data_IF_869864525839
#
_entry.id   IF_869864525839
#
_cell.length_a   1.000
_cell.length_b   1.000
_cell.length_c   1.000
_cell.angle_alpha   90.00
_cell.angle_beta   90.00
_cell.angle_gamma   90.00
#
_symmetry.space_group_name_H-M   'P 1'
#
loop_
_entity.id
_entity.type
_entity.pdbx_description
1 polymer ?
#
# COMPACT_ATOMS: atom_id res chain seq x y z
N UNK A 1 -46.74 23.15 11.92
CA UNK A 1 -45.53 21.87 11.74
C UNK A 1 -45.86 20.85 12.08
N UNK A 2 -45.88 20.87 13.73
CA UNK A 2 -46.15 19.46 14.49
C UNK A 2 -46.95 18.87 14.01
N UNK A 3 -48.15 19.01 13.34
CA UNK A 3 -49.83 18.33 13.09
C UNK A 3 -49.23 17.79 11.80
N UNK A 4 -48.41 18.54 10.62
CA UNK A 4 -48.23 17.78 9.33
C UNK A 4 -46.90 16.59 9.96
N UNK A 5 -45.87 16.88 10.82
CA UNK A 5 -45.46 15.78 10.91
C UNK A 5 -45.73 14.43 11.69
N UNK A 6 -46.92 14.22 12.15
CA UNK A 6 -47.45 13.41 13.08
C UNK A 6 -46.45 13.75 14.16
N UNK A 7 -46.09 14.53 14.74
CA UNK A 7 -45.77 14.58 16.18
C UNK A 7 -46.72 15.31 17.21
N UNK A 8 -46.31 15.16 18.37
CA UNK A 8 -47.08 15.90 19.46
C UNK A 8 -45.79 16.94 19.72
N UNK A 9 -46.69 18.10 20.16
CA UNK A 9 -46.63 19.17 20.59
C UNK A 9 -45.59 18.75 21.60
N UNK A 10 -45.59 17.89 22.88
CA UNK A 10 -44.70 17.66 23.90
C UNK A 10 -43.55 17.57 23.54
N UNK A 11 -43.59 16.66 22.95
CA UNK A 11 -42.67 15.64 22.45
C UNK A 11 -41.54 16.51 21.64
N UNK A 12 -41.96 17.03 20.66
CA UNK A 12 -41.31 18.48 20.29
C UNK A 12 -40.54 19.10 21.32
N UNK A 13 -41.14 19.98 22.21
CA UNK A 13 -40.59 20.73 22.82
C UNK A 13 -39.40 19.85 23.97
N UNK A 14 -39.60 18.61 24.67
CA UNK A 14 -39.03 17.84 25.14
C UNK A 14 -38.03 17.06 24.18
N UNK A 15 -38.07 17.48 23.14
CA UNK A 15 -36.61 17.17 22.19
C UNK A 15 -36.10 18.34 22.16
N UNK A 16 -36.40 19.39 21.90
CA UNK A 16 -35.91 20.77 21.76
C UNK A 16 -34.97 20.93 23.35
N UNK A 17 -35.68 20.46 23.93
CA UNK A 17 -34.94 21.35 25.45
C UNK A 17 -34.40 20.63 26.07
N UNK A 18 -33.63 19.19 25.10
CA UNK A 18 -33.31 18.14 26.35
C UNK A 18 -31.79 18.27 26.38
N UNK A 19 -31.02 18.11 27.06
CA UNK A 19 -29.56 17.86 27.50
C UNK A 19 -29.13 16.81 26.19
N UNK A 20 -27.90 17.11 25.68
CA UNK A 20 -27.80 16.50 24.53
C UNK A 20 -26.51 15.50 24.79
N UNK A 21 -26.90 14.33 24.98
CA UNK A 21 -26.39 13.55 25.91
C UNK A 21 -24.89 13.01 24.92
N UNK A 22 -24.25 12.31 25.54
CA UNK A 22 -22.66 11.98 25.99
C UNK A 22 -22.65 11.87 24.61
N UNK A 23 -22.83 10.72 24.34
CA UNK A 23 -22.57 9.85 22.83
C UNK A 23 -23.47 10.79 22.05
N UNK A 24 -24.20 11.22 22.02
CA UNK A 24 -24.51 12.26 20.29
C UNK A 24 -23.23 13.60 20.25
N UNK A 25 -22.93 14.40 21.78
CA UNK A 25 -22.25 14.93 21.34
C UNK A 25 -20.46 14.17 21.11
N UNK A 26 -20.25 13.11 21.23
CA UNK A 26 -18.86 12.44 20.50
C UNK A 26 -19.43 12.35 19.43
N UNK A 27 -20.23 11.61 18.58
CA UNK A 27 -20.84 11.26 17.33
C UNK A 27 -20.49 12.38 16.78
N UNK A 28 -20.91 13.81 17.36
CA UNK A 28 -20.62 14.91 16.68
C UNK A 28 -19.42 15.43 16.07
N UNK A 29 -18.27 15.15 16.99
CA UNK A 29 -17.04 15.54 17.06
C UNK A 29 -16.13 14.16 16.63
N UNK A 30 -16.53 12.55 16.33
CA UNK A 30 -16.37 12.05 15.46
C UNK A 30 -16.51 12.62 14.22
N UNK A 31 -18.49 13.00 13.52
CA UNK A 31 -18.32 13.31 12.86
C UNK A 31 -17.34 14.21 11.41
N UNK A 32 -17.50 15.60 12.32
CA UNK A 32 -15.89 16.02 11.92
C UNK A 32 -14.74 16.03 11.49
N UNK A 33 -14.55 14.52 12.54
CA UNK A 33 -13.37 13.74 12.35
C UNK A 33 -13.21 13.19 11.41
N UNK A 34 -14.17 12.48 10.65
CA UNK A 34 -14.57 11.41 9.33
C UNK A 34 -14.27 12.78 8.18
N UNK A 35 -15.30 13.58 8.50
CA UNK A 35 -14.68 14.88 7.15
C UNK A 35 -13.76 15.16 7.25
N UNK A 36 -13.09 15.95 7.89
CA UNK A 36 -11.57 16.05 8.01
C UNK A 36 -10.58 14.89 7.32
N UNK A 37 -10.77 13.97 7.66
CA UNK A 37 -9.84 12.61 7.14
C UNK A 37 -10.52 12.60 5.70
N UNK A 38 -11.25 12.28 5.01
CA UNK A 38 -11.89 12.34 4.30
C UNK A 38 -11.66 13.05 3.08
N UNK A 39 -11.70 14.59 3.62
CA UNK A 39 -11.26 15.56 2.60
C UNK A 39 -9.85 15.63 2.43
N UNK A 40 -9.04 15.26 3.74
CA UNK A 40 -7.09 15.79 3.93
C UNK A 40 -6.73 14.49 2.57
N UNK A 41 -7.38 13.27 2.33
CA UNK A 41 -7.59 11.74 1.81
C UNK A 41 -7.70 11.45 0.55
N UNK A 42 -8.50 12.93 -0.19
CA UNK A 42 -9.01 13.20 -1.57
C UNK A 42 -10.13 11.96 -1.70
N UNK A 43 -11.23 11.78 -0.33
CA UNK A 43 -12.08 10.77 -0.50
C UNK A 43 -11.67 8.84 -0.63
N UNK A 44 -10.30 8.80 -0.62
CA UNK A 44 -9.88 7.08 -0.77
C UNK A 44 -10.36 6.10 0.22
N UNK A 45 -10.67 6.76 1.22
CA UNK A 45 -11.05 6.03 2.83
C UNK A 45 -12.04 5.33 2.57
N UNK A 46 -12.59 4.28 2.59
CA UNK A 46 -13.30 3.19 3.17
C UNK A 46 -13.65 3.24 4.87
N UNK A 47 -14.72 2.66 4.97
CA UNK A 47 -14.88 2.64 6.68
C UNK A 47 -14.24 2.48 7.29
N UNK A 48 -13.83 1.19 6.97
CA UNK A 48 -12.70 0.38 7.52
C UNK A 48 -11.29 0.82 7.76
N UNK A 49 -10.86 1.20 6.54
CA UNK A 49 -9.50 2.23 6.77
C UNK A 49 -9.99 3.64 7.71
N UNK A 50 -10.98 3.97 7.47
CA UNK A 50 -11.50 5.54 8.11
C UNK A 50 -10.93 4.81 9.64
N UNK A 51 -12.00 3.62 10.08
CA UNK A 51 -11.93 3.41 11.48
C UNK A 51 -10.27 3.08 12.08
N UNK A 52 -9.55 2.39 11.12
CA UNK A 52 -8.03 2.06 11.49
C UNK A 52 -7.46 3.32 11.64
N UNK A 53 -7.48 4.21 10.85
CA UNK A 53 -6.60 5.82 10.90
C UNK A 53 -7.19 6.92 11.91
N UNK A 54 -8.23 6.57 12.23
CA UNK A 54 -8.68 7.46 12.97
C UNK A 54 -8.32 6.78 14.55
N UNK A 55 -8.58 5.83 14.26
CA UNK A 55 -8.08 5.23 15.47
C UNK A 55 -6.42 4.87 15.85
N UNK A 56 -5.95 4.99 15.03
CA UNK A 56 -4.15 5.33 14.95
C UNK A 56 -3.67 6.74 15.47
N UNK A 57 -4.57 7.25 14.52
CA UNK A 57 -3.71 8.60 14.44
C UNK A 57 -4.09 9.35 16.18
N UNK A 58 -5.30 9.16 16.62
CA UNK A 58 -5.62 10.03 17.61
C UNK A 58 -6.25 8.90 19.14
N UNK A 59 -5.38 7.89 18.75
CA UNK A 59 -5.44 7.26 20.25
C UNK A 59 -6.52 6.40 20.60
N UNK A 60 -7.71 6.36 19.66
CA UNK A 60 -8.73 5.89 20.08
C UNK A 60 -9.01 4.81 19.44
N UNK A 61 -10.75 3.90 20.30
CA UNK A 61 -11.15 2.83 20.00
C UNK A 61 -12.16 2.30 19.66
N UNK A 62 -12.70 3.64 18.27
CA UNK A 62 -13.96 3.30 17.81
C UNK A 62 -13.98 1.64 17.11
N UNK A 63 -15.33 1.45 16.93
CA UNK A 63 -16.05 0.30 16.36
C UNK A 63 -16.13 0.70 15.09
N UNK A 64 -15.85 -0.56 14.29
CA UNK A 64 -15.76 -0.38 12.89
C UNK A 64 -17.88 0.00 12.20
N UNK A 65 -18.05 -0.19 13.33
CA UNK A 65 -19.77 -0.49 13.18
C UNK A 65 -20.53 1.01 13.44
N UNK A 66 -19.82 2.38 14.07
CA UNK A 66 -20.01 3.27 14.70
C UNK A 66 -19.67 3.86 13.39
N UNK A 67 -18.12 4.03 12.71
CA UNK A 67 -17.85 4.78 11.72
C UNK A 67 -18.79 4.78 10.66
N UNK A 68 -18.96 3.29 10.21
CA UNK A 68 -20.07 3.19 9.25
C UNK A 68 -21.18 3.72 9.01
N UNK A 69 -21.98 3.60 10.08
CA UNK A 69 -23.17 4.06 10.93
C UNK A 69 -23.02 6.11 10.53
N UNK A 70 -22.26 6.47 10.74
CA UNK A 70 -21.87 8.56 10.67
C UNK A 70 -21.44 8.47 9.27
N UNK A 71 -20.57 7.87 8.56
CA UNK A 71 -20.23 7.66 7.35
C UNK A 71 -21.50 7.80 6.38
N UNK A 72 -22.28 6.68 6.62
CA UNK A 72 -23.78 6.40 6.24
C UNK A 72 -24.28 7.32 6.23
N UNK A 73 -24.86 8.34 7.29
CA UNK A 73 -25.57 9.58 7.40
C UNK A 73 -24.66 10.53 7.23
N UNK A 74 -23.90 10.50 7.05
CA UNK A 74 -22.73 11.89 6.10
C UNK A 74 -22.81 12.02 4.83
N UNK A 75 -23.43 10.71 4.23
CA UNK A 75 -23.27 10.25 2.52
C UNK A 75 -21.90 10.11 2.15
N UNK A 76 -20.50 10.08 2.98
CA UNK A 76 -19.58 10.03 2.61
C UNK A 76 -18.98 8.23 2.11
N UNK A 77 -18.48 7.81 1.10
CA UNK A 77 -18.01 6.83 0.50
C UNK A 77 -17.02 6.77 -0.12
N UNK A 78 -15.80 5.69 0.17
CA UNK A 78 -14.93 5.98 -0.86
C UNK A 78 -14.87 5.91 -2.27
N UNK A 79 -14.83 6.90 -3.28
CA UNK A 79 -14.30 7.23 -4.22
C UNK A 79 -13.43 5.76 -5.30
N UNK A 80 -12.54 4.65 -4.08
CA UNK A 80 -12.01 3.63 -5.17
C UNK A 80 -12.97 2.21 -4.96
N UNK A 81 -13.33 2.32 -6.46
CA UNK A 81 -14.06 1.15 -6.72
C UNK A 81 -13.24 0.21 -7.17
N UNK A 82 -12.99 -1.13 -7.32
CA UNK A 82 -12.59 -2.49 -7.67
C UNK A 82 -13.33 -2.56 -8.85
N UNK A 83 -12.04 -2.19 -10.31
CA UNK A 83 -12.55 -3.01 -11.34
C UNK A 83 -12.28 -4.33 -11.61
N UNK A 84 -12.90 -5.28 -11.84
CA UNK A 84 -12.66 -6.45 -12.17
C UNK A 84 -11.68 -6.77 -13.62
N UNK A 85 -10.32 -7.05 -13.22
CA UNK A 85 -9.41 -7.08 -14.58
C UNK A 85 -9.63 -8.51 -15.16
N UNK A 86 -9.91 -8.65 -16.69
CA UNK A 86 -9.49 -9.92 -17.25
C UNK A 86 -8.43 -10.39 -17.79
N UNK A 87 -7.91 -11.08 -17.21
CA UNK A 87 -6.37 -11.84 -17.25
C UNK A 87 -6.35 -12.16 -18.67
N UNK A 88 -5.44 -11.94 -19.21
CA UNK A 88 -4.62 -12.67 -20.39
C UNK A 88 -3.02 -13.43 -20.67
N UNK A 89 -3.02 -14.43 -20.29
CA UNK A 89 -1.72 -15.10 -20.54
C UNK A 89 -0.80 -15.14 -21.51
N UNK A 90 0.66 -14.79 -21.36
CA UNK A 90 1.82 -14.52 -22.02
C UNK A 90 2.81 -15.97 -22.02
N UNK A 91 3.40 -16.20 -23.00
CA UNK A 91 4.38 -17.33 -23.46
C UNK A 91 5.51 -17.14 -22.62
N UNK A 92 5.95 -18.12 -22.35
CA UNK A 92 7.21 -18.25 -21.32
C UNK A 92 8.76 -18.27 -21.90
N UNK A 93 9.52 -17.46 -21.54
CA UNK A 93 11.36 -17.72 -21.68
C UNK A 93 12.03 -17.60 -20.24
N UNK A 94 12.76 -18.57 -20.46
CA UNK A 94 13.45 -19.31 -19.14
C UNK A 94 14.68 -18.50 -18.74
N UNK A 95 15.44 -17.85 -17.17
CA UNK A 95 16.53 -17.73 -16.83
C UNK A 95 17.16 -17.44 -15.43
N UNK A 96 16.19 -17.82 -14.54
CA UNK A 96 16.71 -17.50 -13.31
C UNK A 96 15.35 -18.68 -12.55
N UNK A 97 15.76 -19.06 -11.28
CA UNK A 97 15.40 -19.99 -10.28
C UNK A 97 14.37 -19.00 -9.59
N UNK A 98 13.17 -19.47 -9.25
CA UNK A 98 12.37 -18.93 -7.99
C UNK A 98 12.65 -19.54 -7.00
N UNK A 99 13.95 -18.89 -6.31
CA UNK A 99 13.71 -19.14 -4.93
C UNK A 99 13.21 -18.42 -3.74
N UNK A 100 12.74 -18.10 -3.78
CA UNK A 100 11.10 -17.43 -3.13
C UNK A 100 10.50 -17.91 -2.70
N UNK A 101 9.83 -19.40 -4.08
CA UNK A 101 9.07 -20.38 -3.66
C UNK A 101 7.47 -19.62 -3.48
N UNK A 102 7.14 -18.38 -3.60
CA UNK A 102 6.03 -17.47 -3.26
C UNK A 102 6.01 -17.08 -1.75
N UNK A 103 7.19 -17.55 -0.65
CA UNK A 103 7.09 -17.18 0.71
C UNK A 103 7.96 -15.86 0.46
N UNK A 104 6.53 -15.07 1.06
CA UNK A 104 6.78 -13.63 0.94
C UNK A 104 7.21 -13.15 2.05
N UNK A 105 6.73 -14.03 3.09
CA UNK A 105 7.00 -13.46 4.73
C UNK A 105 8.58 -13.47 4.81
N UNK A 106 9.07 -12.78 5.81
CA UNK A 106 10.30 -12.15 5.59
C UNK A 106 9.97 -12.05 7.42
N UNK A 107 10.92 -12.68 8.21
CA UNK A 107 10.87 -12.30 9.73
C UNK A 107 11.95 -11.17 10.61
N UNK A 108 12.86 -10.58 9.51
CA UNK A 108 12.98 -8.94 10.14
C UNK A 108 13.44 -8.20 9.15
N UNK A 109 13.99 -6.96 9.20
CA UNK A 109 14.15 -6.46 8.26
C UNK A 109 15.31 -6.53 7.33
N UNK A 110 15.52 -6.36 5.74
CA UNK A 110 16.71 -6.44 5.20
C UNK A 110 17.03 -8.52 5.02
N UNK A 111 15.71 -8.96 5.06
CA UNK A 111 15.96 -10.53 4.76
C UNK A 111 15.39 -10.78 3.08
N UNK A 112 14.55 -10.22 3.02
CA UNK A 112 13.98 -10.27 1.20
C UNK A 112 13.60 -9.00 0.65
N UNK A 113 14.49 -8.36 -0.18
CA UNK A 113 13.66 -7.52 -1.07
C UNK A 113 12.83 -7.60 -2.05
N UNK A 114 12.01 -7.07 -2.78
CA UNK A 114 11.24 -7.73 -3.77
C UNK A 114 11.15 -5.97 -4.76
N UNK A 115 11.46 -6.38 -5.99
CA UNK A 115 11.62 -4.71 -6.70
C UNK A 115 10.67 -5.04 -8.13
N UNK A 116 10.70 -3.92 -8.47
CA UNK A 116 9.74 -4.11 -10.06
C UNK A 116 10.13 -2.46 -10.38
N UNK A 117 9.64 -2.26 -11.30
CA UNK A 117 9.52 -1.13 -12.85
C UNK A 117 7.91 -1.15 -13.07
N UNK A 118 7.28 0.41 -12.69
CA UNK A 118 6.06 0.57 -13.34
C UNK A 118 6.33 1.76 -13.79
N UNK A 119 4.79 2.08 -14.32
CA UNK A 119 4.64 3.34 -15.75
C UNK A 119 3.79 4.23 -14.83
N UNK A 120 3.71 5.53 -14.70
CA UNK A 120 2.77 6.85 -14.49
C UNK A 120 3.19 7.21 -15.96
N UNK A 121 1.33 8.17 -15.85
CA UNK A 121 1.30 8.64 -17.42
C UNK A 121 0.73 9.79 -16.60
N UNK A 122 1.02 11.27 -16.94
CA UNK A 122 0.32 12.48 -16.97
C UNK A 122 -0.47 12.46 -17.82
N UNK A 123 -2.16 12.62 -17.15
CA UNK A 123 -3.76 12.30 -17.72
C UNK A 123 -3.70 13.13 -19.07
N UNK A 124 -2.99 14.72 -18.94
CA UNK A 124 -3.58 15.90 -20.01
C UNK A 124 -2.42 15.28 -21.37
N UNK A 125 -1.20 15.19 -21.23
CA UNK A 125 -0.22 15.11 -21.99
C UNK A 125 -0.17 13.05 -22.75
N UNK A 126 -0.26 12.14 -21.61
CA UNK A 126 -0.19 11.12 -21.97
C UNK A 126 1.72 10.85 -21.67
N UNK A 127 2.29 11.81 -21.59
CA UNK A 127 3.62 11.29 -21.35
C UNK A 127 3.78 10.67 -19.86
N UNK A 128 5.09 10.08 -20.26
CA UNK A 128 4.68 8.56 -19.01
C UNK A 128 6.54 9.09 -18.05
N UNK A 129 6.52 8.62 -16.90
CA UNK A 129 7.66 8.64 -16.32
C UNK A 129 7.28 6.91 -15.29
N UNK A 130 8.87 6.56 -15.29
CA UNK A 130 9.11 5.15 -15.22
C UNK A 130 9.96 5.41 -13.09
N UNK A 131 9.28 4.15 -12.45
CA UNK A 131 9.27 4.15 -11.17
C UNK A 131 9.67 2.98 -10.98
N UNK A 132 11.18 2.84 -10.68
CA UNK A 132 11.98 1.85 -9.59
C UNK A 132 11.70 2.27 -8.54
N UNK A 133 11.95 0.84 -7.76
CA UNK A 133 11.42 0.70 -6.25
C UNK A 133 11.78 -0.20 -5.68
N UNK A 134 12.20 -0.19 -4.93
CA UNK A 134 12.76 -1.79 -4.16
C UNK A 134 11.96 -1.81 -2.59
N UNK A 135 11.25 -2.56 -2.08
CA UNK A 135 10.31 -2.93 -0.96
C UNK A 135 10.87 -4.30 0.09
N UNK A 136 11.19 -3.74 1.17
CA UNK A 136 11.18 -4.50 1.97
C UNK A 136 10.13 -5.71 2.48
N UNK A 137 10.44 -6.67 2.27
CA UNK A 137 8.96 -7.74 2.10
C UNK A 137 8.52 -7.88 3.88
N UNK A 138 9.50 -7.99 4.93
CA UNK A 138 8.99 -7.99 6.01
C UNK A 138 7.90 -6.73 6.42
N UNK A 139 8.63 -5.47 6.28
CA UNK A 139 7.60 -4.28 6.86
C UNK A 139 7.14 -3.34 5.49
N UNK A 140 7.07 -3.61 4.35
CA UNK A 140 6.70 -2.83 3.29
C UNK A 140 7.09 -2.00 3.43
N UNK A 141 8.11 -1.52 3.71
CA UNK A 141 8.64 -0.02 3.44
C UNK A 141 9.74 -0.22 2.00
N UNK A 142 9.42 1.18 1.25
CA UNK A 142 10.43 1.34 -0.11
C UNK A 142 11.84 1.80 0.60
N UNK A 143 12.53 0.73 0.60
CA UNK A 143 13.91 0.83 0.97
C UNK A 143 14.74 1.61 -0.32
N UNK A 144 14.42 2.22 -1.25
CA UNK A 144 14.63 2.62 -2.01
C UNK A 144 13.82 2.80 -3.27
N UNK A 145 13.88 4.23 -4.01
CA UNK A 145 13.31 4.33 -5.12
C UNK A 145 13.86 5.34 -6.40
N UNK A 146 13.72 5.62 -7.60
CA UNK A 146 13.74 6.01 -8.40
C UNK A 146 12.93 6.56 -9.54
N UNK A 147 12.96 7.90 -9.95
CA UNK A 147 11.83 8.31 -11.06
C UNK A 147 13.02 9.01 -12.17
N UNK A 148 12.34 8.23 -13.57
CA UNK A 148 13.20 8.70 -14.64
C UNK A 148 12.49 8.72 -15.83
N UNK A 149 12.51 8.85 -17.11
CA UNK A 149 11.94 9.37 -18.37
C UNK A 149 12.40 7.85 -19.08
N UNK A 150 13.31 7.48 -18.68
CA UNK A 150 13.15 5.93 -19.29
C UNK A 150 13.41 4.59 -18.69
N UNK A 151 12.69 3.90 -19.41
CA UNK A 151 12.49 2.27 -18.14
C UNK A 151 14.05 1.82 -19.05
N UNK A 152 15.04 1.94 -18.58
CA UNK A 152 16.21 1.45 -18.81
C UNK A 152 17.01 0.87 -17.79
N UNK A 153 18.28 0.23 -18.14
CA UNK A 153 19.04 -0.39 -16.39
C UNK A 153 19.60 0.53 -16.06
N UNK A 154 20.09 2.02 -16.01
CA UNK A 154 20.52 2.57 -15.70
C UNK A 154 19.30 2.88 -14.05
N UNK A 155 18.03 3.25 -14.40
CA UNK A 155 17.18 3.41 -13.62
C UNK A 155 17.12 2.13 -12.93
N UNK A 156 17.30 1.09 -12.61
CA UNK A 156 16.86 -0.29 -11.87
C UNK A 156 18.49 0.02 -11.15
N UNK A 157 19.67 0.34 -11.45
CA UNK A 157 20.80 0.12 -11.29
C UNK A 157 20.95 1.32 -10.03
N UNK A 158 20.64 2.75 -10.29
CA UNK A 158 20.55 4.00 -9.48
C UNK A 158 19.63 3.48 -8.22
N UNK A 159 18.31 2.81 -8.81
CA UNK A 159 17.87 2.60 -7.37
C UNK A 159 18.30 1.26 -6.70
N UNK A 160 18.99 0.91 -6.97
CA UNK A 160 19.75 -0.57 -6.12
C UNK A 160 20.54 0.07 -5.36
N UNK A 161 21.67 0.89 -6.37
CA UNK A 161 23.05 1.79 -5.59
C UNK A 161 22.47 2.88 -4.82
N UNK A 162 21.33 2.95 -4.89
CA UNK A 162 20.65 4.13 -3.40
C UNK A 162 20.34 2.93 -2.82
N UNK A 163 19.56 2.03 -2.46
CA UNK A 163 19.42 1.08 -1.72
C UNK A 163 20.10 0.75 -0.80
N UNK A 164 21.64 0.33 -1.57
CA UNK A 164 22.96 0.28 -0.90
C UNK A 164 23.23 0.97 0.14
N UNK A 165 23.63 2.73 -0.30
CA UNK A 165 23.55 3.88 0.66
C UNK A 165 23.30 3.65 1.61
N UNK A 166 21.97 3.37 1.61
CA UNK A 166 21.21 3.70 3.01
C UNK A 166 21.03 2.16 3.75
N UNK A 167 21.31 1.06 3.68
CA UNK A 167 21.68 -0.05 4.08
C UNK A 167 22.45 -0.81 3.12
N UNK A 168 23.57 -0.32 3.79
CA UNK A 168 25.43 -1.03 2.65
C UNK A 168 25.17 -2.27 3.66
N UNK A 169 25.00 -3.08 4.69
CA UNK A 169 25.67 -4.15 5.23
C UNK A 169 24.13 -5.07 4.49
N UNK A 170 23.69 -4.88 4.09
CA UNK A 170 21.64 -5.92 3.85
C UNK A 170 22.41 -6.71 3.03
N UNK A 171 22.13 -7.86 3.17
CA UNK A 171 22.46 -9.07 1.90
C UNK A 171 20.98 -9.70 2.14
N UNK A 172 20.01 -9.28 1.18
CA UNK A 172 18.57 -9.86 1.17
C UNK A 172 18.62 -10.89 0.09
N UNK A 173 17.50 -11.82 0.13
CA UNK A 173 17.25 -12.38 -1.26
C UNK A 173 16.55 -11.27 -2.38
N UNK A 174 17.37 -11.44 -2.79
CA UNK A 174 16.76 -9.86 -3.84
C UNK A 174 15.85 -10.53 -4.89
N UNK A 175 14.67 -10.41 -4.39
CA UNK A 175 13.71 -10.72 -5.89
C UNK A 175 12.83 -9.66 -7.05
N UNK A 176 12.84 -10.18 -7.49
CA UNK A 176 12.38 -9.25 -8.89
C UNK A 176 11.46 -10.29 -10.18
N UNK A 177 10.80 -9.68 -11.21
CA UNK A 177 10.47 -10.21 -12.68
C UNK A 177 11.41 -10.31 -13.06
N UNK A 178 11.15 -10.51 -14.70
CA UNK A 178 12.75 -10.76 -15.48
C UNK A 178 12.57 -9.73 -16.99
N UNK A 179 12.26 -8.76 -16.56
CA UNK A 179 12.85 -7.96 -16.98
C UNK A 179 14.51 -7.88 -17.19
N UNK A 180 14.34 -7.00 -18.30
CA UNK A 180 16.07 -7.17 -19.34
C UNK A 180 17.09 -6.38 -18.72
N UNK A 181 16.12 -5.76 -17.49
CA UNK A 181 17.40 -4.53 -16.68
C UNK A 181 17.95 -6.11 -15.31
N UNK A 182 16.60 -6.61 -15.15
CA UNK A 182 17.26 -7.35 -13.72
C UNK A 182 18.35 -8.95 -14.57
N UNK A 183 18.13 -9.30 -15.31
CA UNK A 183 18.56 -10.57 -16.33
C UNK A 183 19.93 -9.94 -16.99
N UNK A 184 20.24 -8.74 -17.19
CA UNK A 184 21.56 -8.28 -17.25
C UNK A 184 22.89 -8.36 -16.29
N UNK A 185 23.79 -9.61 -16.94
CA UNK A 185 25.09 -9.45 -16.79
C UNK A 185 25.96 -8.74 -15.63
N UNK A 186 25.66 -7.72 -15.94
CA UNK A 186 25.89 -6.16 -15.32
C UNK A 186 25.24 -6.09 -13.76
N UNK A 187 24.07 -6.52 -14.04
CA UNK A 187 23.34 -6.28 -12.47
C UNK A 187 23.51 -7.44 -11.34
N UNK A 188 23.42 -9.04 -12.14
CA UNK A 188 23.88 -10.17 -11.69
C UNK A 188 25.32 -10.33 -10.80
N UNK A 189 26.40 -9.28 -11.34
CA UNK A 189 27.53 -9.11 -10.77
C UNK A 189 27.67 -8.54 -9.37
N UNK A 190 26.42 -7.02 -9.58
CA UNK A 190 26.69 -6.35 -8.90
C UNK A 190 25.84 -7.21 -7.92
N UNK A 191 25.00 -7.79 -7.32
CA UNK A 191 24.23 -8.81 -6.46
C UNK A 191 25.38 -10.04 -6.15
N UNK A 192 25.88 -10.05 -6.38
CA UNK A 192 26.99 -11.34 -6.60
C UNK A 192 28.52 -10.55 -5.52
N UNK A 193 28.57 -9.37 -6.13
CA UNK A 193 29.20 -8.74 -5.30
C UNK A 193 29.30 -7.94 -4.08
N UNK A 194 27.93 -7.86 -3.62
CA UNK A 194 27.14 -7.40 -2.85
C UNK A 194 26.99 -9.07 -1.84
N UNK A 195 27.60 -10.44 -2.41
CA UNK A 195 27.16 -11.43 -1.53
C UNK A 195 25.50 -11.70 -1.79
N UNK A 196 24.64 -11.03 -2.41
CA UNK A 196 22.96 -11.41 -2.07
C UNK A 196 22.58 -12.52 -3.11
N UNK A 197 21.93 -13.04 -2.63
CA UNK A 197 20.80 -13.79 -3.87
C UNK A 197 19.63 -13.54 -4.38
N UNK A 198 19.96 -13.71 -5.98
CA UNK A 198 19.06 -13.20 -6.96
C UNK A 198 18.16 -14.34 -7.24
N UNK A 199 16.70 -14.43 -6.86
CA UNK A 199 15.37 -14.90 -7.03
C UNK A 199 14.64 -13.93 -8.26
N UNK A 200 14.25 -15.07 -9.35
CA UNK A 200 13.11 -14.41 -10.16
C UNK A 200 11.87 -15.14 -9.92
N UNK A 201 10.61 -14.20 -10.92
CA UNK A 201 9.33 -14.58 -11.13
C UNK A 201 9.66 -16.13 -12.03
N UNK A 202 8.84 -16.74 -11.93
CA UNK A 202 8.53 -18.08 -12.93
C UNK A 202 7.74 -17.31 -14.42
N UNK A 203 8.09 -17.64 -15.49
CA UNK A 203 7.55 -17.38 -16.61
C UNK A 203 5.91 -17.41 -16.66
N UNK A 204 5.34 -16.23 -17.03
CA UNK A 204 3.60 -16.33 -17.01
C UNK A 204 3.23 -16.45 -15.84
N UNK A 205 3.67 -16.34 -14.75
CA UNK A 205 3.08 -16.38 -13.36
C UNK A 205 3.36 -15.09 -12.67
N UNK A 206 2.41 -13.96 -12.99
CA UNK A 206 2.01 -12.75 -12.54
C UNK A 206 2.37 -13.06 -10.95
N UNK A 207 1.46 -13.96 -10.35
CA UNK A 207 1.35 -14.22 -8.64
C UNK A 207 2.85 -14.49 -8.66
N UNK A 208 3.88 -15.03 -8.63
CA UNK A 208 5.11 -14.71 -7.96
C UNK A 208 5.81 -13.52 -7.68
N UNK A 209 5.28 -12.57 -8.22
CA UNK A 209 5.42 -10.78 -7.75
C UNK A 209 4.35 -9.89 -7.18
N UNK A 210 3.65 -10.66 -6.91
CA UNK A 210 2.08 -10.74 -6.40
C UNK A 210 2.38 -9.31 -5.27
N UNK A 211 2.91 -9.35 -4.20
CA UNK A 211 2.97 -8.11 -3.25
C UNK A 211 3.33 -7.38 -4.47
N UNK A 212 4.41 -6.78 -5.12
CA UNK A 212 5.19 -5.64 -5.57
C UNK A 212 3.77 -5.08 -6.13
N UNK A 213 3.02 -6.12 -7.55
CA UNK A 213 1.86 -5.62 -8.50
C UNK A 213 0.83 -4.98 -7.48
N UNK A 214 0.51 -5.87 -6.61
CA UNK A 214 -0.51 -5.48 -5.41
C UNK A 214 -0.04 -4.01 -5.12
N UNK A 215 0.97 -3.69 -4.31
CA UNK A 215 1.22 -2.30 -4.32
C UNK A 215 1.34 -1.51 -5.20
N UNK A 216 2.00 -1.80 -6.70
CA UNK A 216 1.91 -0.76 -7.20
C UNK A 216 0.01 -0.20 -7.91
N UNK A 217 -0.90 -1.21 -7.75
CA UNK A 217 -2.65 -1.08 -7.74
C UNK A 217 -3.01 0.24 -6.77
N UNK A 218 -2.26 0.02 -5.63
CA UNK A 218 -2.99 0.49 -4.61
C UNK A 218 -1.85 2.01 -4.80
N UNK A 219 -0.56 2.21 -5.10
CA UNK A 219 -0.03 3.58 -4.82
C UNK A 219 -0.45 4.17 -6.38
N UNK A 220 -0.73 3.35 -7.30
CA UNK A 220 -1.46 4.72 -8.65
C UNK A 220 -2.47 4.79 -7.86
N UNK A 221 -3.48 4.19 -7.98
CA UNK A 221 -4.98 4.65 -7.63
C UNK A 221 -5.39 5.90 -6.61
N UNK A 222 -4.73 5.56 -5.37
CA UNK A 222 -4.80 6.54 -5.26
C UNK A 222 -3.94 8.12 -4.31
N UNK A 223 -2.43 7.83 -5.17
CA UNK A 223 -2.05 8.76 -5.83
C UNK A 223 -3.22 9.81 -6.63
N UNK A 224 -3.16 9.04 -7.79
CA UNK A 224 -4.10 10.06 -8.83
C UNK A 224 -5.78 10.63 -8.39
N UNK A 225 -5.89 10.13 -6.96
CA UNK A 225 -7.04 10.68 -6.35
C UNK A 225 -6.40 11.94 -5.37
N UNK A 226 -5.32 11.68 -4.77
CA UNK A 226 -5.01 12.68 -3.67
C UNK A 226 -4.44 14.20 -4.38
N UNK A 227 -3.74 13.60 -5.36
CA UNK A 227 -3.05 14.75 -6.25
C UNK A 227 -3.64 15.23 -7.23
N UNK A 228 -3.26 16.76 -7.98
CA UNK A 228 -3.53 16.93 -9.07
C UNK A 228 -2.35 16.71 -9.98
N UNK A 229 -2.21 16.15 -11.15
CA UNK A 229 -0.92 16.08 -12.19
C UNK A 229 -1.22 16.57 -13.44
N UNK A 230 -0.84 18.02 -13.81
CA UNK A 230 -0.82 18.43 -15.13
C UNK A 230 0.34 18.33 -15.64
N UNK A 231 1.42 17.95 -15.47
CA UNK A 231 2.58 17.93 -15.91
C UNK A 231 3.99 17.08 -15.64
N UNK A 232 5.18 17.45 -15.76
CA UNK A 232 6.03 16.23 -15.32
C UNK A 232 6.71 16.36 -13.86
N UNK A 233 6.50 17.37 -13.41
CA UNK A 233 6.88 18.11 -12.26
C UNK A 233 6.11 18.03 -11.04
N UNK A 234 4.58 18.10 -11.33
CA UNK A 234 3.76 17.62 -10.54
C UNK A 234 3.68 16.31 -10.34
N UNK A 235 3.89 15.33 -11.06
CA UNK A 235 3.71 13.93 -11.38
C UNK A 235 4.96 13.56 -10.46
N UNK A 236 5.95 14.08 -10.72
CA UNK A 236 7.21 13.39 -9.96
C UNK A 236 7.26 13.67 -8.35
N UNK A 237 6.62 15.22 -7.89
CA UNK A 237 6.23 15.49 -6.65
C UNK A 237 4.83 14.70 -6.40
N UNK A 238 4.08 14.51 -6.93
CA UNK A 238 2.99 13.52 -6.49
C UNK A 238 3.57 12.42 -5.68
N UNK A 239 4.64 11.73 -6.66
CA UNK A 239 5.05 10.22 -6.90
C UNK A 239 6.09 10.16 -5.46
N UNK A 240 6.99 11.38 -5.40
CA UNK A 240 7.71 11.77 -3.72
C UNK A 240 7.00 12.06 -3.06
N UNK A 241 5.77 12.42 -2.63
CA UNK A 241 4.89 12.86 -2.14
C UNK A 241 3.87 11.37 -1.37
N UNK A 242 3.62 10.87 -2.14
CA UNK A 242 2.46 9.74 -2.04
C UNK A 242 4.33 8.38 -1.31
N UNK A 243 5.14 8.31 -1.93
CA UNK A 243 5.81 7.56 -1.29
C UNK A 243 6.27 7.89 -0.11
N UNK A 244 6.66 9.16 0.12
CA UNK A 244 6.75 10.00 1.63
C UNK A 244 5.61 9.16 2.69
N UNK A 245 4.54 9.68 1.91
CA UNK A 245 2.82 9.70 2.91
C UNK A 245 2.62 7.84 3.12
N UNK A 246 3.25 7.30 2.16
CA UNK A 246 3.00 5.10 1.93
C UNK A 246 3.47 4.94 3.49
N UNK A 247 4.90 5.64 3.69
CA UNK A 247 6.27 4.76 4.40
C UNK A 247 5.67 5.81 5.64
N UNK A 248 5.65 6.90 5.77
CA UNK A 248 5.49 7.50 7.13
C UNK A 248 4.45 7.56 7.65
N UNK A 249 2.96 7.62 6.95
CA UNK A 249 1.51 8.50 7.31
C UNK A 249 0.61 7.41 6.85
N UNK A 250 0.67 6.31 5.80
CA UNK A 250 -0.50 5.43 5.87
C UNK A 250 -0.32 4.11 6.54
N UNK A 251 -1.07 3.70 7.71
CA UNK A 251 -1.08 2.76 8.29
C UNK A 251 -2.03 1.70 7.16
N UNK A 252 -1.07 0.32 7.68
CA UNK A 252 -1.46 -1.06 6.80
C UNK A 252 -2.44 -1.86 7.88
N UNK A 253 -3.70 -2.66 8.03
CA UNK A 253 -4.40 -3.22 8.67
C UNK A 253 -3.91 -5.18 9.39
N UNK A 254 -2.51 -5.04 7.85
CA UNK A 254 -1.33 -6.09 8.51
C UNK A 254 -0.35 -6.03 9.53
N UNK A 255 -0.29 -5.13 9.64
CA UNK A 255 0.81 -4.41 10.81
C UNK A 255 -0.17 -3.62 12.18
N UNK A 256 -1.35 -4.42 12.21
CA UNK A 256 -1.93 -3.72 13.40
C UNK A 256 -2.26 -2.07 13.45
N UNK A 257 -2.06 -1.63 12.13
CA UNK A 257 -2.83 -0.24 11.82
C UNK A 257 -1.62 0.73 12.24
N UNK A 258 -0.01 0.44 12.45
CA UNK A 258 1.30 0.59 12.28
C UNK A 258 1.58 1.14 10.72
N UNK A 259 2.43 2.08 10.62
CA UNK A 259 2.94 2.33 8.98
C UNK A 259 4.01 1.72 9.01
N UNK A 260 4.93 1.53 7.59
CA UNK A 260 5.67 0.88 7.74
C UNK A 260 6.65 1.26 8.19
N UNK A 261 7.16 2.90 8.41
CA UNK A 261 7.85 3.07 8.63
C UNK A 261 8.39 3.53 10.42
N UNK A 262 7.34 2.62 11.22
CA UNK A 262 6.62 2.38 12.57
C UNK A 262 7.26 1.10 13.05
N UNK A 263 6.56 0.15 11.62
CA UNK A 263 7.06 -1.34 11.98
C UNK A 263 8.68 -1.60 11.74
N UNK A 264 9.47 -0.63 10.79
CA UNK A 264 10.83 -0.57 10.63
C UNK A 264 11.52 -0.32 11.90
N UNK A 265 11.04 0.87 12.26
CA UNK A 265 11.40 1.25 13.61
C UNK A 265 11.63 0.16 14.89
N UNK A 266 10.69 -0.02 15.10
CA UNK A 266 10.34 -0.91 16.23
C UNK A 266 11.32 -2.64 16.04
N UNK A 267 11.04 -2.69 14.55
CA UNK A 267 12.07 -4.21 14.48
C UNK A 267 13.88 -4.03 14.42
N UNK A 268 14.16 -2.51 14.07
CA UNK A 268 15.20 -2.29 14.49
C UNK A 268 15.91 -2.65 15.84
N UNK A 269 14.79 -2.05 16.80
CA UNK A 269 15.00 -1.84 18.01
C UNK A 269 15.19 -2.52 18.76
N UNK A 270 14.29 -3.83 18.09
CA UNK A 270 13.97 -5.04 19.11
C UNK A 270 14.83 -5.98 18.97
N UNK A 271 15.09 -6.93 19.61
CA UNK A 271 16.18 -7.96 19.68
C UNK A 271 15.62 -9.52 18.72
N UNK A 272 13.87 -9.45 19.01
CA UNK A 272 12.85 -10.05 18.36
C UNK A 272 12.05 -9.62 17.82
N UNK A 273 12.30 -9.18 16.33
CA UNK A 273 10.93 -8.48 15.70
C UNK A 273 9.27 -8.99 15.59
N UNK A 274 8.70 -8.50 15.71
CA UNK A 274 6.78 -9.14 15.69
C UNK A 274 6.78 -9.41 14.16
N UNK A 275 6.25 -11.19 14.15
CA UNK A 275 6.06 -11.31 13.04
C UNK A 275 4.56 -11.00 12.24
N UNK A 276 4.60 -10.85 11.04
CA UNK A 276 3.48 -9.87 10.52
C UNK A 276 2.74 -11.24 9.47
N UNK A 277 2.75 -12.57 9.69
CA UNK A 277 2.62 -13.79 8.76
C UNK A 277 1.34 -13.05 7.44
N UNK A 278 1.48 -13.31 6.68
CA UNK A 278 0.71 -12.97 5.45
C UNK A 278 -0.34 -14.32 5.76
N UNK A 279 -1.60 -14.19 5.72
CA UNK A 279 -2.35 -15.02 5.64
C UNK A 279 -2.78 -15.94 4.12
N UNK A 280 -2.35 -17.08 4.37
CA UNK A 280 -2.59 -17.86 3.07
C UNK A 280 -3.79 -17.58 2.28
N UNK A 281 -3.18 -17.57 1.05
CA UNK A 281 -4.69 -17.47 0.03
C UNK A 281 -5.31 -18.78 -0.07
N UNK A 282 -6.51 -18.79 0.29
CA UNK A 282 -6.97 -19.64 0.26
C UNK A 282 -7.32 -20.67 -1.34
N UNK A 283 -7.19 -19.76 -2.29
CA UNK A 283 -6.93 -20.17 -3.87
C UNK A 283 -5.69 -20.91 -4.12
N UNK A 284 -4.04 -20.65 -3.21
CA UNK A 284 -3.28 -21.08 -3.05
C UNK A 284 -3.15 -22.32 -2.89
N UNK A 285 -3.74 -22.61 -1.53
CA UNK A 285 -3.88 -23.58 -0.45
C UNK A 285 -4.37 -24.50 -1.34
N UNK A 286 -5.66 -24.55 -2.13
CA UNK A 286 -6.80 -25.48 -3.10
C UNK A 286 -5.76 -25.82 -4.38
N UNK A 287 -5.16 -24.79 -4.98
CA UNK A 287 -4.16 -25.05 -5.95
C UNK A 287 -3.24 -26.07 -5.58
N UNK A 288 -2.39 -25.74 -4.54
CA UNK A 288 -1.37 -26.07 -3.64
C UNK A 288 -1.73 -28.04 -3.50
N UNK A 289 -2.80 -28.31 -3.00
CA UNK A 289 -3.60 -29.26 -2.88
C UNK A 289 -4.34 -30.50 -4.09
N UNK A 290 -4.32 -29.48 -4.82
CA UNK A 290 -4.55 -29.97 -6.39
C UNK A 290 -3.63 -30.66 -7.36
N UNK A 291 -2.46 -30.04 -7.11
CA UNK A 291 -1.53 -30.31 -7.97
C UNK A 291 0.03 -30.13 -7.80
N UNK A 292 0.09 -30.66 -5.79
CA UNK A 292 1.50 -31.01 -5.44
C UNK A 292 0.70 -31.98 -4.12
N UNK A 293 -0.13 -32.61 -4.48
CA UNK A 293 -0.41 -34.21 -3.48
C UNK A 293 0.71 -35.37 -4.45
#
# INVERSE_FOLDING_TARGET
>A
MCKQLGISHAAYYKWLHRPIPEQESENRKLAELIKEYNERFGHILGYRRMTSWINHFNHTNYSKNRIHRIMKKLGIHSVIRRKKKKYRPSKPETRAENKLKRDFNATKPNEKWATDVTEFKIPETGKKLYLSAIFDLYDRFPVAYVVSKRNDNKLVFDTYDKALIENPDAKPIFHSDRGYQYTSKVFQAKLQNQGMEQSMSRVGHCIDNGPTEGLWGIIKLEMYCMYQITDEQSLRLAIDGYMKFYAEERPQDRFCCKTPSEVRRDALSAKEPIQYPIAENKRIVAYKSKWCA
#
